data_IF_641232760408
#
_entry.id   IF_641232760408
#
_cell.length_a   1.000
_cell.length_b   1.000
_cell.length_c   1.000
_cell.angle_alpha   90.00
_cell.angle_beta   90.00
_cell.angle_gamma   90.00
#
_symmetry.space_group_name_H-M   'P 1'
#
loop_
_entity.id
_entity.type
_entity.pdbx_description
1 polymer ?
#
# COMPACT_ATOMS: atom_id res chain seq x y z
N UNK A 1 -5.16 -9.44 -7.69
CA UNK A 1 -4.02 -8.30 -8.31
C UNK A 1 -2.39 -8.70 -7.94
N UNK A 2 -2.04 -9.07 -6.68
CA UNK A 2 -0.66 -9.78 -7.29
C UNK A 2 -0.30 -10.33 -8.15
N UNK A 3 -0.93 -11.30 -9.08
CA UNK A 3 -1.04 -12.14 -9.95
C UNK A 3 -0.33 -11.31 -11.51
N UNK A 4 -0.78 -10.07 -11.44
CA UNK A 4 -1.70 -9.46 -12.72
C UNK A 4 -0.01 -8.15 -12.48
N UNK A 5 1.25 -8.70 -11.23
CA UNK A 5 2.23 -7.46 -11.13
C UNK A 5 3.00 -7.66 -12.62
N UNK A 6 3.18 -6.36 -13.05
CA UNK A 6 4.21 -6.60 -14.24
C UNK A 6 5.43 -6.18 -13.41
N UNK A 7 6.45 -7.03 -13.04
CA UNK A 7 8.02 -7.05 -12.56
C UNK A 7 8.65 -7.64 -13.36
N UNK A 8 9.04 -7.61 -14.43
CA UNK A 8 9.92 -8.74 -14.73
C UNK A 8 11.49 -8.41 -14.52
N UNK A 9 11.86 -6.85 -13.76
CA UNK A 9 13.31 -6.57 -13.47
C UNK A 9 13.55 -6.80 -12.08
N UNK A 10 12.51 -6.84 -11.20
CA UNK A 10 12.98 -7.53 -10.10
C UNK A 10 12.70 -8.84 -9.72
N UNK A 11 11.79 -9.72 -10.45
CA UNK A 11 11.03 -10.66 -10.01
C UNK A 11 9.74 -10.79 -8.91
N UNK A 12 9.73 -9.96 -8.69
CA UNK A 12 9.14 -9.49 -6.86
C UNK A 12 8.25 -9.05 -7.39
N UNK A 13 6.83 -9.64 -7.34
CA UNK A 13 5.07 -9.27 -7.44
C UNK A 13 5.27 -8.95 -6.14
N UNK A 14 4.36 -7.85 -6.12
CA UNK A 14 3.69 -7.23 -4.78
C UNK A 14 2.18 -6.82 -5.33
N UNK A 15 1.24 -7.10 -4.27
CA UNK A 15 -0.26 -6.89 -4.74
C UNK A 15 -0.42 -6.00 -3.36
N UNK A 16 -1.26 -5.02 -3.75
CA UNK A 16 -2.08 -4.21 -2.29
C UNK A 16 -4.15 -4.64 -2.81
N UNK A 17 -4.49 -4.12 -1.61
CA UNK A 17 -5.96 -4.41 -1.47
C UNK A 17 -6.45 -3.32 -0.55
N UNK A 18 -7.25 -2.07 -1.25
CA UNK A 18 -7.83 -1.31 0.02
C UNK A 18 -9.17 -1.53 -0.05
N UNK A 19 -9.93 -1.29 1.36
CA UNK A 19 -10.94 -0.58 1.31
C UNK A 19 -11.29 0.36 2.44
N UNK A 20 -12.14 1.02 1.55
CA UNK A 20 -12.34 2.46 1.44
C UNK A 20 -13.06 3.21 2.89
N UNK A 21 -13.21 4.32 3.51
CA UNK A 21 -13.97 4.41 4.00
C UNK A 21 -15.62 4.31 3.61
N UNK A 22 -16.10 4.09 2.55
CA UNK A 22 -17.13 3.56 1.90
C UNK A 22 -17.75 2.27 1.82
N UNK A 23 -17.02 1.25 2.17
CA UNK A 23 -16.67 -0.07 2.34
C UNK A 23 -16.37 -0.60 0.99
N UNK A 24 -15.77 -0.03 -0.17
CA UNK A 24 -15.19 -0.25 -1.54
C UNK A 24 -13.78 -0.95 -2.01
N UNK A 25 -14.01 -1.95 -1.96
CA UNK A 25 -12.39 -2.37 -2.63
C UNK A 25 -11.79 -1.92 -3.76
N UNK A 26 -10.66 -1.62 -3.51
CA UNK A 26 -9.87 -0.59 -4.27
C UNK A 26 -8.58 -1.59 -4.51
N UNK A 27 -8.17 -1.85 -5.63
CA UNK A 27 -6.44 -3.01 -6.19
C UNK A 27 -5.82 -2.73 -6.94
N UNK A 28 -4.30 -2.90 -6.16
CA UNK A 28 -3.38 -2.59 -6.95
C UNK A 28 -1.97 -3.77 -7.48
N UNK A 29 -1.14 -3.85 -8.11
CA UNK A 29 0.04 -4.52 -8.25
C UNK A 29 1.52 -3.65 -8.47
N UNK A 30 2.25 -4.03 -8.49
CA UNK A 30 3.16 -3.26 -8.93
C UNK A 30 4.13 -3.36 -10.12
N UNK A 31 3.77 -2.12 -10.83
CA UNK A 31 4.27 -1.62 -12.44
C UNK A 31 5.23 -1.18 -12.41
N UNK A 32 6.48 -2.36 -12.97
CA UNK A 32 7.78 -1.68 -13.34
C UNK A 32 8.17 -1.31 -14.75
N UNK A 33 8.98 -0.14 -14.98
CA UNK A 33 9.26 0.47 -15.75
C UNK A 33 10.98 0.12 -16.27
N UNK A 34 11.38 0.32 -17.47
CA UNK A 34 12.93 0.21 -17.87
C UNK A 34 13.80 1.61 -17.51
N UNK A 35 13.12 2.70 -16.88
CA UNK A 35 13.42 3.69 -16.83
C UNK A 35 12.92 4.00 -15.14
N UNK A 36 14.28 3.72 -14.54
CA UNK A 36 13.90 4.10 -13.18
C UNK A 36 13.91 4.99 -12.53
N UNK A 37 12.77 5.88 -11.51
CA UNK A 37 12.12 5.40 -11.02
C UNK A 37 10.59 5.12 -11.27
N UNK A 38 10.20 5.04 -12.58
CA UNK A 38 9.32 5.02 -13.21
C UNK A 38 8.18 4.48 -13.38
N UNK A 39 8.49 3.07 -12.37
CA UNK A 39 7.76 2.36 -11.73
C UNK A 39 6.89 2.66 -10.59
N UNK A 40 5.70 1.45 -10.55
CA UNK A 40 4.97 1.89 -9.00
C UNK A 40 4.67 1.14 -8.29
N UNK A 41 5.03 1.20 -7.24
CA UNK A 41 4.64 0.01 -6.06
C UNK A 41 2.96 0.39 -5.81
N UNK A 42 2.26 -2.04 -5.56
CA UNK A 42 1.19 -1.92 -5.75
C UNK A 42 0.18 -0.97 -4.09
N UNK A 43 1.04 -0.35 -3.52
CA UNK A 43 0.47 0.52 -2.64
C UNK A 43 0.05 1.86 -3.44
N UNK A 44 0.60 2.20 -3.95
CA UNK A 44 0.41 3.50 -4.52
C UNK A 44 -0.62 3.13 -5.90
N UNK A 45 -0.58 2.55 -6.80
CA UNK A 45 -1.43 1.70 -7.83
C UNK A 45 -3.11 1.60 -7.07
N UNK A 46 -3.43 1.11 -5.80
CA UNK A 46 -4.59 0.82 -5.25
C UNK A 46 -4.59 2.14 -4.64
N UNK A 47 -3.99 2.99 -4.21
CA UNK A 47 -4.49 4.26 -3.26
C UNK A 47 -4.58 5.22 -4.90
N UNK A 48 -4.16 5.32 -6.13
CA UNK A 48 -4.65 5.96 -7.42
C UNK A 48 -6.00 5.63 -7.87
N UNK A 49 -6.16 3.79 -7.86
CA UNK A 49 -7.57 3.30 -8.10
C UNK A 49 -8.52 4.22 -6.74
N UNK A 50 -8.09 4.17 -5.90
CA UNK A 50 -9.27 4.45 -4.65
C UNK A 50 -9.73 6.13 -4.87
N UNK A 51 -8.91 6.61 -5.46
CA UNK A 51 -9.61 8.68 -5.56
C UNK A 51 -9.67 8.23 -6.77
N UNK A 52 -9.47 7.69 -7.94
CA UNK A 52 -10.21 7.34 -9.02
C UNK A 52 -11.37 7.43 -8.89
N UNK A 53 -11.60 6.16 -8.27
CA UNK A 53 -13.38 6.03 -7.79
C UNK A 53 -14.05 6.74 -7.19
N UNK A 54 -13.67 8.20 -6.40
CA UNK A 54 -14.24 9.04 -5.61
C UNK A 54 -13.85 8.69 -4.51
N UNK A 55 -13.52 7.61 -3.59
CA UNK A 55 -13.11 7.46 -2.65
C UNK A 55 -11.72 8.16 -2.10
N UNK A 56 -11.66 8.55 -0.72
CA UNK A 56 -10.49 9.51 -0.05
C UNK A 56 -9.62 8.81 0.79
N UNK A 57 -10.52 7.88 1.87
CA UNK A 57 -9.74 7.50 2.83
C UNK A 57 -9.65 5.90 3.02
N UNK A 58 -8.27 5.55 3.42
CA UNK A 58 -7.95 3.87 3.63
C UNK A 58 -8.51 3.61 5.18
N UNK A 59 -9.91 2.86 5.13
CA UNK A 59 -10.40 2.44 6.33
C UNK A 59 -9.63 0.44 6.77
N UNK A 60 -8.50 0.16 5.65
CA UNK A 60 -7.96 -1.02 5.85
C UNK A 60 -7.39 -1.41 4.27
N UNK A 61 -5.79 -1.72 4.72
CA UNK A 61 -5.19 -2.05 3.53
C UNK A 61 -3.89 -2.64 3.66
N UNK A 62 -4.19 -3.94 2.54
CA UNK A 62 -3.70 -5.89 3.25
C UNK A 62 -2.28 -5.55 1.76
N UNK A 63 -1.55 -5.61 2.03
CA UNK A 63 0.02 -5.83 1.02
C UNK A 63 0.48 -6.78 1.12
N UNK A 64 0.47 -7.41 0.16
CA UNK A 64 1.07 -9.44 -0.08
C UNK A 64 2.12 -8.98 -0.90
N UNK A 65 3.11 -10.43 -1.14
CA UNK A 65 3.99 -10.52 -2.02
C UNK A 65 4.19 -12.21 -2.32
N UNK A 66 4.87 -12.58 -3.57
CA UNK A 66 5.10 -13.74 -3.47
C UNK A 66 5.97 -14.60 -2.34
N UNK A 67 6.63 -13.77 -1.47
CA UNK A 67 7.53 -14.19 -0.17
C UNK A 67 6.68 -14.87 0.99
N UNK A 68 7.82 -15.86 1.36
CA UNK A 68 6.93 -16.75 2.67
C UNK A 68 7.37 -15.66 3.70
N UNK A 69 8.20 -14.61 3.44
CA UNK A 69 8.46 -13.56 4.76
C UNK A 69 6.81 -12.64 4.54
N UNK A 70 6.84 -11.53 5.65
CA UNK A 70 6.17 -10.72 5.74
C UNK A 70 7.17 -9.68 4.83
N UNK A 71 6.32 -8.89 3.80
CA UNK A 71 7.10 -7.66 3.68
C UNK A 71 6.26 -6.43 3.88
N UNK A 72 7.18 -5.65 3.93
CA UNK A 72 7.29 -4.24 4.13
C UNK A 72 6.61 -3.33 3.00
N UNK A 73 6.18 -2.10 3.40
CA UNK A 73 6.21 -1.56 2.27
C UNK A 73 7.49 -0.55 2.72
N UNK A 74 7.83 0.43 1.08
CA UNK A 74 8.91 1.47 1.19
C UNK A 74 8.26 2.45 1.67
N UNK A 75 9.24 3.58 1.91
CA UNK A 75 9.21 4.36 2.64
C UNK A 75 8.17 5.70 2.02
N UNK A 76 8.56 5.75 0.62
CA UNK A 76 7.85 6.23 -0.43
C UNK A 76 5.91 5.61 0.07
N UNK A 77 5.83 4.46 -0.07
CA UNK A 77 4.18 3.98 0.38
C UNK A 77 4.04 4.26 1.73
N UNK A 78 4.67 4.09 2.59
CA UNK A 78 4.39 4.51 4.00
C UNK A 78 3.80 6.01 3.99
N UNK A 79 4.34 6.83 3.47
CA UNK A 79 4.14 7.98 3.42
C UNK A 79 2.76 8.66 2.58
N UNK A 80 2.56 7.54 1.70
CA UNK A 80 1.56 7.73 0.94
C UNK A 80 0.27 6.97 1.68
N UNK A 81 0.68 6.10 2.33
CA UNK A 81 -0.64 5.45 3.21
C UNK A 81 -0.62 6.31 4.11
N UNK A 82 0.00 7.13 5.10
CA UNK A 82 -0.04 8.30 5.89
C UNK A 82 -1.05 9.48 5.41
N UNK A 83 -1.02 9.81 4.36
CA UNK A 83 -1.41 11.10 3.35
C UNK A 83 -3.17 10.66 3.26
N UNK A 84 -3.41 9.53 2.80
CA UNK A 84 -5.00 9.07 2.69
C UNK A 84 -5.12 8.27 4.20
N UNK A 85 -4.79 8.04 4.74
CA UNK A 85 -5.36 7.28 6.53
C UNK A 85 -5.82 8.44 7.70
N UNK A 86 -6.25 7.54 8.19
CA UNK A 86 -6.78 7.76 9.42
C UNK A 86 -6.36 7.50 10.55
N UNK A 87 -6.28 7.77 12.14
CA UNK A 87 -6.23 7.06 13.65
C UNK A 87 -6.50 5.87 13.16
N UNK A 88 -7.45 5.41 12.58
CA UNK A 88 -8.51 4.22 12.98
C UNK A 88 -7.85 3.25 11.80
N UNK A 89 -7.16 4.15 10.55
CA UNK A 89 -6.62 2.76 9.31
C UNK A 89 -5.90 1.76 10.26
N UNK A 90 -6.25 0.21 9.46
CA UNK A 90 -5.42 -0.62 9.91
C UNK A 90 -4.37 -1.16 8.47
N UNK A 91 -3.39 -1.40 8.95
CA UNK A 91 -2.36 -1.75 7.60
C UNK A 91 -1.86 -3.12 7.87
N UNK A 92 -2.23 -3.87 6.87
CA UNK A 92 -2.44 -5.50 6.93
C UNK A 92 -1.03 -5.60 6.50
N UNK A 93 0.16 -5.98 7.13
CA UNK A 93 1.27 -7.39 6.02
C UNK A 93 1.54 -8.56 6.33
N UNK A 94 1.34 -8.73 4.54
CA UNK A 94 0.80 -10.58 4.71
C UNK A 94 2.04 -10.84 4.11
N UNK A 95 2.34 -12.37 4.34
CA UNK A 95 2.64 -13.21 3.03
C UNK A 95 1.73 -14.14 2.47
N UNK A 96 2.71 -14.89 1.70
CA UNK A 96 1.54 -16.22 0.58
C UNK A 96 1.55 -16.89 1.69
N UNK A 97 1.44 -17.62 2.27
CA UNK A 97 1.02 -18.01 4.09
C UNK A 97 0.14 -17.97 4.20
N UNK A 98 -0.38 -16.45 4.25
CA UNK A 98 -1.24 -15.79 5.02
C UNK A 98 -0.96 -15.34 6.44
N UNK A 99 -0.20 -15.68 6.97
CA UNK A 99 1.00 -14.94 8.17
C UNK A 99 0.37 -13.15 8.02
N UNK A 100 -0.19 -12.18 9.50
CA UNK A 100 0.42 -11.20 9.38
C UNK A 100 0.47 -10.42 10.07
N UNK A 101 1.12 -9.41 9.94
CA UNK A 101 1.16 -8.49 10.96
C UNK A 101 0.10 -7.65 11.05
N UNK A 102 -0.49 -6.63 12.23
CA UNK A 102 -1.44 -5.72 12.11
C UNK A 102 -0.41 -4.80 12.09
N UNK A 103 -0.66 -3.14 11.60
CA UNK A 103 0.03 -1.99 12.48
C UNK A 103 -0.66 -0.83 12.61
N UNK A 104 -0.77 -0.21 12.99
CA UNK A 104 -1.41 1.16 13.01
C UNK A 104 -0.58 2.56 12.04
N UNK A 105 -1.27 3.02 12.06
CA UNK A 105 -0.61 4.26 11.32
C UNK A 105 0.73 4.73 11.72
N UNK A 106 1.08 4.72 13.19
CA UNK A 106 1.82 5.33 14.21
C UNK A 106 3.09 4.48 14.08
N UNK A 107 2.58 3.38 14.53
CA UNK A 107 3.75 2.16 13.94
C UNK A 107 4.49 1.78 12.62
N UNK A 108 3.98 2.19 11.89
CA UNK A 108 4.41 1.92 10.58
C UNK A 108 5.42 3.02 10.24
N UNK A 109 4.85 4.34 10.38
CA UNK A 109 5.61 5.10 10.28
C UNK A 109 5.68 6.40 11.08
N UNK A 110 6.44 6.01 12.54
CA UNK A 110 6.67 7.25 13.44
C UNK A 110 6.59 8.79 13.26
N UNK A 111 6.63 9.58 14.03
CA UNK A 111 7.14 10.98 13.40
C UNK A 111 7.30 11.66 12.01
N UNK A 112 5.99 10.72 11.13
CA UNK A 112 6.06 10.77 10.02
C UNK A 112 5.31 12.37 9.70
N UNK A 113 5.82 12.91 8.44
CA UNK A 113 5.81 14.34 7.96
C UNK A 113 3.69 14.55 7.37
N UNK A 114 3.58 15.81 8.08
CA UNK A 114 2.39 15.86 7.48
C UNK A 114 2.22 17.85 7.15
N UNK A 115 2.01 18.11 6.27
CA UNK A 115 1.84 19.70 6.08
C UNK A 115 0.90 20.64 7.06
N UNK A 116 0.36 19.67 8.23
CA UNK A 116 -0.40 19.93 9.44
C UNK A 116 0.47 19.76 10.87
N UNK A 117 2.27 19.43 10.81
CA UNK A 117 2.71 19.76 11.43
C UNK A 117 3.48 20.46 12.62
N UNK A 118 3.11 21.45 11.88
CA UNK A 118 3.40 22.89 12.42
C UNK A 118 2.27 23.97 12.16
N UNK A 119 1.07 23.31 12.84
CA UNK A 119 0.06 24.38 13.03
C UNK A 119 -0.95 23.67 14.81
#
# INVERSE_FOLDING_TARGET
MMLNAYAPYSNFSVGAAILSENDKLFGGCNVENAAYPEGTCAEAGAISAMIAGGCKTIKEIYIVSKSENIVSPCGGCRQKIREFSSDQTKIFLCNIKWDYKLFSLNELLPFSFSEFDDL
#
